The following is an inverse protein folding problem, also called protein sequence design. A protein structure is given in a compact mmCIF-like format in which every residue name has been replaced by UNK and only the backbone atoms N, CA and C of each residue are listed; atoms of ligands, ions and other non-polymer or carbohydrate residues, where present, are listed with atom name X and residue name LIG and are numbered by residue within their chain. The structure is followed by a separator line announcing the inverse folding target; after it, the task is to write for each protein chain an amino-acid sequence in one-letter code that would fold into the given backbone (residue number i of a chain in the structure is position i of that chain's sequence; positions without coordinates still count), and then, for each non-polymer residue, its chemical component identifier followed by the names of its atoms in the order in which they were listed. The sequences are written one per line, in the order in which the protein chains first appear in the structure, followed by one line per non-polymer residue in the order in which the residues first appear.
data_IF_106642955238
#
_entry.id   IF_106642955238
#
_cell.length_a   1.000
_cell.length_b   1.000
_cell.length_c   1.000
_cell.angle_alpha   90.00
_cell.angle_beta   90.00
_cell.angle_gamma   90.00
#
_symmetry.space_group_name_H-M   'P 1'
#
loop_
_entity.id
_entity.type
_entity.pdbx_description
1 polymer ?
#
# COMPACT_ATOMS: atom_id res chain seq x y z
N UNK A 1 -19.54 25.93 14.03
CA UNK A 1 -19.41 23.86 13.67
C UNK A 1 -17.81 24.17 13.54
N UNK A 2 -17.09 22.74 13.57
CA UNK A 2 -16.26 22.50 13.15
C UNK A 2 -16.40 22.01 11.74
N UNK A 3 -15.99 22.37 10.32
CA UNK A 3 -15.70 22.42 9.35
C UNK A 3 -15.81 20.36 9.66
N UNK A 4 -16.38 20.05 8.28
CA UNK A 4 -15.88 18.11 8.37
C UNK A 4 -14.37 18.34 8.16
N UNK A 5 -13.86 17.43 8.41
CA UNK A 5 -12.16 16.73 8.03
C UNK A 5 -12.59 15.95 6.42
N UNK A 6 -12.02 16.23 5.68
CA UNK A 6 -11.70 15.96 4.51
C UNK A 6 -10.44 14.81 4.07
N UNK A 7 -10.40 13.65 3.07
CA UNK A 7 -9.68 13.22 3.00
C UNK A 7 -8.98 13.26 1.67
N UNK A 8 -7.91 12.89 1.43
CA UNK A 8 -6.86 13.26 0.07
C UNK A 8 -6.08 12.04 -0.01
N UNK A 9 -6.51 10.68 -0.79
CA UNK A 9 -5.53 10.14 -0.73
C UNK A 9 -4.64 9.78 -2.30
N UNK A 10 -3.34 9.45 -2.39
CA UNK A 10 -2.61 9.98 -3.71
C UNK A 10 -2.39 9.00 -4.03
N UNK A 11 -2.81 9.09 -5.32
CA UNK A 11 -2.44 7.61 -6.07
C UNK A 11 -2.41 7.80 -7.55
N UNK A 12 -1.46 8.50 -7.86
CA UNK A 12 -1.10 9.57 -9.10
C UNK A 12 0.46 8.50 -9.42
N UNK A 13 1.46 7.93 -8.55
CA UNK A 13 2.23 7.39 -8.67
C UNK A 13 1.97 6.59 -9.72
N UNK A 14 3.11 6.59 -11.01
CA UNK A 14 3.68 5.39 -11.83
C UNK A 14 4.12 4.21 -11.65
N UNK A 15 4.89 3.52 -9.99
CA UNK A 15 5.16 2.34 -9.93
C UNK A 15 5.92 1.92 -10.65
N UNK A 16 7.33 2.50 -10.84
CA UNK A 16 8.16 2.17 -11.72
C UNK A 16 9.07 0.66 -11.28
N UNK A 17 8.91 0.67 -9.75
CA UNK A 17 9.90 -0.31 -9.20
C UNK A 17 9.12 -1.25 -8.57
N UNK A 18 7.92 -1.80 -8.81
CA UNK A 18 6.93 -2.60 -9.13
C UNK A 18 6.56 -3.54 -9.92
N UNK A 19 7.58 -2.91 -11.78
CA UNK A 19 7.53 -3.45 -12.36
C UNK A 19 8.03 -5.16 -12.92
N UNK A 20 7.82 -6.18 -13.17
CA UNK A 20 6.62 -5.51 -14.58
C UNK A 20 5.32 -5.50 -14.14
N UNK A 21 5.05 -6.15 -13.07
CA UNK A 21 3.27 -6.29 -12.23
C UNK A 21 2.60 -4.87 -12.47
N UNK A 22 3.01 -3.68 -12.35
CA UNK A 22 2.71 -2.26 -12.76
C UNK A 22 2.72 -1.49 -14.11
N UNK A 23 2.95 -2.41 -15.18
CA UNK A 23 3.13 -1.92 -16.37
C UNK A 23 1.15 -2.08 -17.03
N UNK A 24 0.45 -2.84 -16.54
CA UNK A 24 -0.64 -2.92 -16.77
C UNK A 24 -1.07 -2.83 -15.66
N UNK A 25 -1.34 -2.06 -14.16
CA UNK A 25 -1.96 -1.72 -12.85
C UNK A 25 -1.35 -1.01 -12.08
N UNK A 26 -2.32 0.27 -11.44
CA UNK A 26 -2.12 0.91 -11.08
C UNK A 26 -0.99 0.20 -9.47
N UNK A 27 -0.06 0.76 -8.75
CA UNK A 27 0.53 0.27 -7.92
C UNK A 27 -0.44 0.15 -6.53
N UNK A 28 -0.92 0.73 -6.61
CA UNK A 28 -1.90 1.20 -5.29
C UNK A 28 -3.19 -0.14 -5.18
N UNK A 29 -3.30 -0.77 -6.59
CA UNK A 29 -4.09 -1.98 -6.75
C UNK A 29 -3.81 -3.11 -6.90
N UNK A 30 -2.45 -3.46 -6.19
CA UNK A 30 -1.87 -4.65 -5.92
C UNK A 30 -2.08 -5.07 -5.01
N UNK A 31 -2.52 -5.92 -4.17
CA UNK A 31 -3.30 -6.47 -3.48
C UNK A 31 -2.01 -7.07 -2.40
N UNK A 32 -2.14 -6.95 -0.61
CA UNK A 32 -1.54 -7.47 0.38
C UNK A 32 -2.61 -8.31 0.64
N UNK A 33 -2.39 -9.48 1.14
CA UNK A 33 -3.19 -10.10 2.01
C UNK A 33 -5.01 -10.16 0.92
N UNK A 34 -5.09 -10.11 -0.28
CA UNK A 34 -5.58 -10.46 -1.85
C UNK A 34 -6.48 -9.08 -1.36
N UNK A 35 -6.04 -7.99 -0.37
CA UNK A 35 -7.03 -6.65 -0.58
C UNK A 35 -5.86 -5.73 -1.40
N UNK A 36 -6.57 -4.69 -2.16
CA UNK A 36 -5.80 -3.86 -2.64
C UNK A 36 -5.36 -2.83 -1.95
N UNK A 37 -4.05 -2.42 -1.72
CA UNK A 37 -3.40 -1.31 -0.84
C UNK A 37 -4.23 -0.03 -0.48
N UNK A 38 -4.78 0.11 -1.85
CA UNK A 38 -5.43 1.48 -1.52
C UNK A 38 -6.72 1.70 -0.71
N UNK A 39 -7.22 0.65 -0.37
CA UNK A 39 -8.57 -0.13 0.49
C UNK A 39 -8.06 0.38 1.80
N UNK A 40 -6.79 -0.67 2.17
CA UNK A 40 -6.68 0.08 3.77
C UNK A 40 -6.54 1.73 4.15
N UNK A 41 -6.43 2.12 3.16
CA UNK A 41 -6.01 3.92 3.11
C UNK A 41 -7.92 4.43 3.41
N UNK A 42 -8.44 3.44 2.44
CA UNK A 42 -9.98 3.81 2.51
C UNK A 42 -10.89 3.46 3.32
N UNK A 43 -10.33 2.23 3.98
CA UNK A 43 -11.29 1.71 5.63
C UNK A 43 -10.42 2.86 6.50
N UNK A 44 -9.01 3.37 6.63
CA UNK A 44 -8.40 4.01 7.73
C UNK A 44 -9.42 5.36 7.91
N UNK A 45 -9.87 5.88 6.31
CA UNK A 45 -10.69 7.30 6.37
C UNK A 45 -12.27 6.88 7.01
N UNK A 46 -12.72 5.86 6.59
CA UNK A 46 -14.30 5.55 7.20
C UNK A 46 -13.98 5.53 8.76
N UNK A 47 -12.92 4.61 8.78
CA UNK A 47 -13.07 4.39 10.73
C UNK A 47 -12.70 5.79 11.60
N UNK A 48 -12.45 6.64 11.02
CA UNK A 48 -11.44 8.28 11.58
C UNK A 48 -12.90 9.05 11.34
N UNK A 49 -14.40 8.48 10.75
CA UNK A 49 -14.95 9.33 10.50
C UNK A 49 -15.06 10.48 9.34
N UNK A 50 -14.31 10.16 8.25
CA UNK A 50 -13.80 10.81 6.90
C UNK A 50 -15.39 10.40 5.90
N UNK A 51 -15.42 11.02 5.89
CA UNK A 51 -17.45 10.89 4.46
C UNK A 51 -16.90 11.47 3.66
N UNK A 52 -16.01 12.28 2.63
CA UNK A 52 -15.52 13.17 1.91
C UNK A 52 -13.62 13.16 1.68
N UNK A 53 -13.71 12.22 0.54
CA UNK A 53 -12.36 11.42 0.11
C UNK A 53 -12.31 11.48 -1.43
N UNK A 54 -11.26 12.51 -1.75
CA UNK A 54 -10.35 12.93 -2.77
C UNK A 54 -9.58 12.18 -3.19
N UNK A 55 -9.63 11.25 -4.33
CA UNK A 55 -8.86 9.96 -4.77
C UNK A 55 -7.53 11.15 -5.64
N UNK A 56 -6.17 11.10 -5.82
CA UNK A 56 -5.31 11.83 -6.99
C UNK A 56 -5.13 10.91 -7.59
N UNK A 57 -5.63 10.23 -9.35
CA UNK A 57 -5.12 9.72 -10.02
C UNK A 57 -4.69 10.25 -10.97
N UNK A 58 -3.44 9.33 -11.86
CA UNK A 58 -2.63 9.36 -12.69
C UNK A 58 -3.60 9.59 -14.17
N UNK A 59 -3.65 9.64 -15.41
CA UNK A 59 -4.43 10.15 -16.47
C UNK A 59 -4.01 8.22 -16.98
N UNK A 60 -3.23 7.79 -17.02
CA UNK A 60 -3.14 6.82 -17.17
C UNK A 60 -3.64 5.38 -16.59
N UNK A 61 -3.09 5.26 -15.12
CA UNK A 61 -4.33 4.18 -14.16
C UNK A 61 -5.21 4.89 -13.52
N UNK A 62 -5.81 5.94 -14.30
CA UNK A 62 -6.90 6.02 -13.06
C UNK A 62 -8.49 5.73 -13.39
N UNK A 63 -8.91 5.54 -14.44
CA UNK A 63 -9.86 4.28 -14.95
C UNK A 63 -9.88 3.34 -14.54
N UNK A 64 -8.37 2.39 -13.78
CA UNK A 64 -8.36 1.43 -13.00
C UNK A 64 -9.01 1.81 -11.33
N UNK A 65 -8.30 2.57 -11.09
CA UNK A 65 -8.74 3.03 -10.05
C UNK A 65 -9.77 3.21 -9.40
N UNK A 66 -11.02 4.05 -10.64
CA UNK A 66 -12.33 4.15 -10.45
C UNK A 66 -12.64 3.41 -10.66
N UNK A 67 -12.62 2.42 -11.31
CA UNK A 67 -13.56 0.90 -12.01
C UNK A 67 -13.37 -0.19 -10.53
N UNK A 68 -12.31 0.27 -10.17
CA UNK A 68 -11.88 -0.51 -8.55
C UNK A 68 -11.95 -0.05 -7.18
N UNK A 69 -12.41 1.30 -6.97
CA UNK A 69 -12.51 1.74 -5.96
C UNK A 69 -14.31 2.08 -5.72
N UNK A 70 -14.68 2.55 -6.93
CA UNK A 70 -16.19 3.41 -6.82
C UNK A 70 -16.71 4.27 -6.52
N UNK A 71 -17.79 4.44 -6.17
CA UNK A 71 -17.93 5.81 -5.67
C UNK A 71 -17.76 6.17 -4.53
N UNK A 72 -17.61 4.84 -3.70
CA UNK A 72 -16.94 4.61 -1.94
C UNK A 72 -18.39 4.03 -1.37
N UNK A 73 -19.29 4.31 -1.87
CA UNK A 73 -20.25 4.03 -1.33
C UNK A 73 -20.06 2.12 -0.08
N UNK A 74 -19.16 1.29 -0.79
CA UNK A 74 -18.99 0.10 -0.18
C UNK A 74 -18.20 0.33 0.84
N UNK A 75 -17.52 1.25 1.45
CA UNK A 75 -16.63 1.54 2.36
C UNK A 75 -17.40 2.89 3.25
N UNK A 76 -18.54 3.31 3.32
CA UNK A 76 -19.52 4.52 3.54
C UNK A 76 -18.67 5.95 3.02
N UNK A 77 -17.83 5.96 2.24
CA UNK A 77 -17.63 7.34 1.59
C UNK A 77 -18.02 7.60 0.56
N UNK A 78 -17.74 9.25 0.60
CA UNK A 78 -18.35 10.04 -1.03
C UNK A 78 -16.60 10.05 -1.30
N UNK A 79 -16.49 9.84 -2.66
CA UNK A 79 -15.01 9.75 -3.95
C UNK A 79 -15.23 10.59 -4.63
N UNK A 80 -14.31 11.54 -4.50
CA UNK A 80 -14.28 12.67 -5.87
C UNK A 80 -12.93 12.34 -6.63
N UNK A 81 -12.59 11.65 -7.63
CA UNK A 81 -11.55 11.60 -8.52
C UNK A 81 -10.90 12.74 -8.88
N UNK A 82 -9.61 12.89 -8.68
CA UNK A 82 -9.14 14.15 -8.94
C UNK A 82 -7.74 13.62 -10.03
N UNK A 83 -7.75 14.41 -11.24
CA UNK A 83 -6.70 13.94 -11.92
C UNK A 83 -5.49 14.99 -11.97
N UNK A 84 -4.01 14.22 -11.54
CA UNK A 84 -3.17 15.26 -11.72
C UNK A 84 -2.36 14.70 -12.99
N UNK A 85 -2.16 15.89 -13.61
CA UNK A 85 -1.69 15.39 -15.58
C UNK A 85 -0.04 14.57 -15.30
N UNK A 86 0.60 15.86 -14.20
CA UNK A 86 1.94 15.74 -13.95
C UNK A 86 2.33 15.43 -12.80
N UNK A 87 3.63 14.18 -12.27
CA UNK A 87 3.34 14.23 -11.04
C UNK A 87 4.90 14.90 -10.46
N UNK A 88 4.51 16.15 -10.24
CA UNK A 88 4.96 16.94 -10.28
C UNK A 88 5.46 17.21 -8.60
N UNK A 89 5.13 16.10 -8.04
CA UNK A 89 5.52 16.27 -6.38
C UNK A 89 3.92 15.83 -5.16
N UNK A 90 4.21 15.52 -4.04
CA UNK A 90 3.30 15.42 -3.15
C UNK A 90 2.33 16.99 -2.70
N UNK A 91 3.05 18.16 -2.73
CA UNK A 91 2.52 19.33 -2.46
C UNK A 91 2.07 20.18 -3.88
N UNK A 92 2.24 19.18 -5.10
CA UNK A 92 2.03 19.61 -6.16
C UNK A 92 0.61 18.80 -6.18
N UNK A 93 -0.24 17.68 -5.62
CA UNK A 93 -0.67 16.91 -5.56
C UNK A 93 -1.76 17.41 -4.67
N UNK A 94 -1.48 18.26 -3.59
CA UNK A 94 -2.53 19.33 -2.47
C UNK A 94 -3.01 20.47 -3.48
N UNK A 95 -2.29 21.07 -4.10
CA UNK A 95 -2.54 21.98 -5.12
C UNK A 95 -3.20 21.75 -6.24
N UNK A 96 -3.14 20.59 -6.98
CA UNK A 96 -4.20 20.27 -7.50
C UNK A 96 -5.87 19.72 -6.89
N UNK A 97 -5.66 19.30 -5.64
CA UNK A 97 -7.02 18.85 -5.00
C UNK A 97 -7.13 20.20 -4.52
N UNK A 98 -6.71 21.42 -4.19
CA UNK A 98 -7.28 22.36 -3.40
C UNK A 98 -8.70 22.93 -3.94
N UNK A 99 -9.66 22.63 -5.41
CA UNK A 99 -11.04 23.34 -5.72
C UNK A 99 -11.60 22.30 -4.99
N UNK A 100 -11.33 20.79 -4.12
CA UNK A 100 -12.16 20.17 -3.79
C UNK A 100 -11.80 20.63 -2.04
N UNK A 101 -10.62 20.16 -1.86
CA UNK A 101 -10.41 20.55 -0.25
C UNK A 101 -11.41 22.41 0.21
N UNK A 102 -11.09 23.19 -0.66
CA UNK A 102 -11.67 24.31 -0.59
C UNK A 102 -10.50 25.04 0.94
N UNK A 103 -11.01 25.62 1.99
CA UNK A 103 -10.99 25.87 3.37
C UNK A 103 -10.65 24.49 4.44
N UNK A 104 -11.57 23.54 3.97
CA UNK A 104 -11.16 22.52 5.06
C UNK A 104 -9.83 21.77 5.41
N UNK A 105 -9.87 21.38 6.66
CA UNK A 105 -8.66 20.95 7.48
C UNK A 105 -9.00 19.60 7.18
N UNK A 106 -7.36 18.73 6.14
CA UNK A 106 -8.01 16.98 5.70
C UNK A 106 -6.69 16.25 6.02
N UNK A 107 -7.12 15.29 5.98
CA UNK A 107 -6.13 13.75 6.23
C UNK A 107 -5.26 13.67 5.02
N UNK A 108 -4.41 13.62 4.58
CA UNK A 108 -3.62 13.35 3.37
C UNK A 108 -3.03 11.62 3.46
N UNK A 109 -3.28 10.91 2.80
CA UNK A 109 -2.81 9.53 2.96
C UNK A 109 -2.08 9.48 1.10
N UNK A 110 -0.91 8.50 1.60
CA UNK A 110 -0.17 8.32 0.27
C UNK A 110 -0.72 6.83 0.06
N UNK A 111 -2.11 6.20 -1.02
CA UNK A 111 -1.92 5.20 -1.35
C UNK A 111 -1.44 3.88 -1.31
N UNK A 112 -0.42 3.85 -1.33
CA UNK A 112 0.92 2.93 -1.29
C UNK A 112 1.43 2.62 0.38
N UNK A 113 1.29 2.90 0.90
CA UNK A 113 1.08 3.25 2.87
C UNK A 113 0.32 2.16 3.30
N UNK A 114 1.11 1.55 3.98
CA UNK A 114 0.08 0.64 5.56
C UNK A 114 0.45 1.00 6.35
N UNK A 115 -0.34 1.83 7.68
CA UNK A 115 0.05 1.64 9.06
C UNK A 115 -0.86 0.80 9.61
N UNK A 116 -0.28 -0.01 11.17
CA UNK A 116 -0.69 -0.34 12.00
C UNK A 116 -1.99 0.35 12.74
N UNK A 117 -2.67 -0.04 13.45
CA UNK A 117 -3.66 0.49 14.13
C UNK A 117 -4.42 1.76 13.50
N UNK A 118 -4.95 2.16 12.31
CA UNK A 118 -4.93 2.96 11.43
C UNK A 118 -5.11 4.38 12.19
N UNK A 119 -5.59 6.20 11.86
CA UNK A 119 -5.40 6.65 11.82
C UNK A 119 -6.35 7.78 12.89
N UNK A 120 -7.41 6.64 13.63
CA UNK A 120 -8.54 7.41 14.35
C UNK A 120 -7.98 8.21 15.59
N UNK A 121 -6.81 7.55 16.22
CA UNK A 121 -6.32 8.46 17.44
C UNK A 121 -5.56 10.15 17.11
N UNK A 122 -5.29 9.83 15.89
CA UNK A 122 -4.33 11.17 15.45
C UNK A 122 -5.14 11.88 14.74
N UNK A 123 -6.21 11.58 14.45
CA UNK A 123 -7.55 12.40 13.88
C UNK A 123 -8.39 13.46 15.07
N UNK A 124 -8.48 12.83 16.02
CA UNK A 124 -8.72 13.17 17.17
C UNK A 124 -7.62 13.80 18.23
N UNK A 125 -6.52 13.42 17.64
CA UNK A 125 -5.84 14.66 18.64
C UNK A 125 -5.19 15.66 17.75
N UNK A 126 -5.41 15.71 16.16
CA UNK A 126 -5.30 16.54 15.36
C UNK A 126 -6.89 17.67 15.25
N UNK A 127 -8.03 17.24 15.84
CA UNK A 127 -9.27 17.66 15.95
C UNK A 127 -9.32 18.77 17.17
N UNK A 128 -8.45 17.83 18.30
CA UNK A 128 -8.73 18.46 19.82
C UNK A 128 -7.35 19.64 19.98
N UNK A 129 -6.33 19.93 19.07
CA UNK A 129 -5.26 20.59 19.41
C UNK A 129 -5.34 21.63 18.35
N UNK A 130 -5.92 21.23 17.25
CA UNK A 130 -5.93 22.11 15.63
C UNK A 130 -4.75 22.51 15.62
N UNK A 131 -3.60 21.85 15.46
CA UNK A 131 -2.21 22.34 15.04
C UNK A 131 -2.65 22.93 13.40
N UNK A 132 -1.63 23.59 12.80
CA UNK A 132 -1.66 23.93 11.27
C UNK A 132 -1.26 22.59 10.45
N UNK A 133 0.01 21.73 11.10
CA UNK A 133 -0.10 20.31 10.63
C UNK A 133 0.25 19.36 11.48
N UNK A 134 -0.52 17.88 11.55
CA UNK A 134 -0.07 17.03 12.28
C UNK A 134 1.01 16.02 11.66
N UNK A 135 2.18 15.91 11.63
CA UNK A 135 2.90 14.47 10.95
C UNK A 135 3.07 13.33 12.20
N UNK A 136 3.28 12.26 11.09
CA UNK A 136 3.30 11.08 11.99
C UNK A 136 5.07 10.74 11.48
N UNK A 137 5.81 10.21 12.63
CA UNK A 137 7.22 9.82 12.02
C UNK A 137 6.99 8.57 12.96
N UNK A 138 8.68 7.74 12.05
CA UNK A 138 8.99 6.47 12.68
C UNK A 138 10.50 6.33 12.63
N UNK A 139 11.12 5.39 13.42
CA UNK A 139 12.35 4.94 13.16
C UNK A 139 12.75 4.13 11.83
N UNK A 140 13.62 4.57 11.05
CA UNK A 140 13.91 3.39 10.08
C UNK A 140 15.28 3.37 9.91
N UNK A 141 15.61 2.10 9.49
CA UNK A 141 16.95 1.54 8.80
C UNK A 141 17.85 2.34 8.24
N UNK A 142 17.31 2.96 7.21
CA UNK A 142 17.24 3.79 5.85
C UNK A 142 16.91 5.17 5.73
N UNK A 143 16.90 6.09 6.29
CA UNK A 143 16.00 7.26 6.37
C UNK A 143 16.87 7.92 4.84
N UNK A 144 17.85 7.76 4.48
CA UNK A 144 18.45 8.59 3.16
C UNK A 144 17.01 8.20 1.99
N UNK A 145 16.22 7.46 1.87
CA UNK A 145 15.01 6.94 1.19
C UNK A 145 14.04 7.71 1.70
N UNK A 146 13.59 8.54 2.81
CA UNK A 146 12.85 9.05 2.94
C UNK A 146 12.70 10.81 3.38
N UNK A 147 11.37 11.12 3.98
CA UNK A 147 11.87 12.39 4.41
C UNK A 147 11.90 12.63 5.90
N UNK A 148 13.15 13.30 6.44
CA UNK A 148 13.48 12.94 8.09
C UNK A 148 12.70 14.20 8.85
N UNK A 149 12.77 13.62 9.43
CA UNK A 149 12.50 15.32 10.74
C UNK A 149 13.45 15.52 11.66
N UNK A 150 14.02 16.31 12.35
CA UNK A 150 14.89 16.59 13.46
C UNK A 150 13.70 17.28 14.52
N UNK A 151 14.22 16.72 15.61
CA UNK A 151 12.73 17.31 16.99
C UNK A 151 13.70 18.00 17.59
N UNK A 152 13.33 18.77 18.42
CA UNK A 152 14.25 19.65 19.81
C UNK A 152 13.05 19.92 20.86
N UNK A 153 13.44 19.52 21.82
CA UNK A 153 12.61 19.51 22.78
C UNK A 153 10.88 19.00 22.78
N UNK A 154 11.59 18.06 21.66
CA UNK A 154 9.66 17.57 21.12
C UNK A 154 9.00 18.10 20.14
N UNK A 155 9.75 19.27 19.69
CA UNK A 155 9.05 19.87 18.76
C UNK A 155 9.61 20.09 16.90
N UNK A 156 8.73 20.10 15.87
CA UNK A 156 9.65 20.20 14.83
C UNK A 156 11.10 21.35 14.28
N UNK A 157 12.19 21.07 14.49
CA UNK A 157 12.71 22.02 14.04
C UNK A 157 13.38 21.93 12.51
N UNK A 158 13.52 20.71 12.50
CA UNK A 158 14.04 20.80 10.62
C UNK A 158 13.19 19.59 9.80
N UNK A 159 12.77 19.79 8.77
CA UNK A 159 11.93 18.66 7.92
C UNK A 159 13.45 18.55 6.52
N UNK A 160 13.70 17.30 5.89
CA UNK A 160 14.67 17.76 4.32
C UNK A 160 13.85 16.34 3.74
N UNK A 161 14.06 16.03 2.66
CA UNK A 161 13.27 14.95 1.76
C UNK A 161 15.10 14.53 1.81
N UNK A 162 14.73 13.03 1.46
CA UNK A 162 16.00 12.48 1.53
C UNK A 162 17.51 13.14 1.44
N UNK A 163 17.66 13.08 2.28
CA UNK A 163 18.96 14.10 2.62
C UNK A 163 20.14 13.00 2.79
N UNK A 164 21.32 13.22 1.62
CA UNK A 164 22.19 12.08 1.67
C UNK A 164 23.20 11.77 3.13
N UNK A 165 23.01 12.43 3.45
CA UNK A 165 23.56 12.48 5.49
C UNK A 165 22.63 12.90 6.48
N UNK A 166 21.23 12.00 6.57
CA UNK A 166 20.24 12.08 7.36
C UNK A 166 20.98 12.50 9.23
N UNK A 167 20.38 13.65 9.82
CA UNK A 167 20.94 13.73 11.19
C UNK A 167 20.06 13.02 12.06
N UNK A 168 19.16 12.22 11.32
CA UNK A 168 18.40 11.39 12.35
C UNK A 168 17.37 10.43 11.50
N UNK A 169 17.05 9.18 12.33
CA UNK A 169 16.18 8.08 11.50
C UNK A 169 14.78 8.06 11.32
N UNK A 170 14.17 9.43 12.26
CA UNK A 170 12.46 9.74 12.15
C UNK A 170 12.19 9.96 10.57
N UNK A 171 12.09 8.64 9.82
CA UNK A 171 11.26 9.29 8.81
C UNK A 171 9.78 9.61 8.60
N UNK A 172 9.46 10.59 7.89
CA UNK A 172 7.91 10.62 7.76
C UNK A 172 7.19 9.34 7.20
N UNK A 173 5.93 9.29 8.09
CA UNK A 173 5.33 8.20 7.52
C UNK A 173 4.33 8.76 6.59
N UNK A 174 3.76 8.18 5.25
CA UNK A 174 2.83 9.00 4.12
C UNK A 174 1.36 9.37 4.42
N UNK A 175 1.03 9.58 5.87
CA UNK A 175 0.10 10.56 6.44
C UNK A 175 0.50 11.51 6.82
N UNK A 176 -0.05 12.58 7.21
CA UNK A 176 -0.31 13.66 7.14
C UNK A 176 -1.93 14.48 7.64
N UNK A 177 -2.08 14.94 8.88
CA UNK A 177 -3.24 16.17 8.69
C UNK A 177 -2.65 18.05 8.53
N UNK A 178 -3.43 18.41 7.56
CA UNK A 178 -3.30 19.72 7.73
C UNK A 178 -4.32 20.81 7.57
N UNK A 179 -4.17 21.86 7.94
CA UNK A 179 -5.47 22.74 7.79
C UNK A 179 -5.28 23.59 6.45
N UNK A 180 -5.74 24.15 5.92
CA UNK A 180 -6.06 25.29 4.39
C UNK A 180 -4.46 25.86 4.45
N UNK A 181 -4.03 26.24 5.33
CA UNK A 181 -2.37 26.48 5.65
C UNK A 181 -1.46 26.29 4.43
N UNK A 182 -1.49 24.93 4.52
CA UNK A 182 -0.55 23.93 3.28
C UNK A 182 -0.53 24.51 2.03
N UNK A 183 -2.10 25.05 1.60
CA UNK A 183 -1.87 25.42 0.16
C UNK A 183 -0.84 26.72 -0.05
N UNK A 184 -0.81 27.75 0.63
CA UNK A 184 0.10 28.48 0.80
C UNK A 184 1.52 28.33 1.02
N UNK A 185 1.95 27.05 1.50
CA UNK A 185 3.07 26.80 1.92
C UNK A 185 3.73 26.22 0.34
N UNK A 186 2.48 25.33 -0.07
CA UNK A 186 2.76 24.73 -1.74
C UNK A 186 2.71 25.40 -2.49
N UNK A 187 2.50 26.92 -2.73
CA UNK A 187 2.25 27.83 -3.85
C UNK A 187 3.99 28.52 -3.53
N UNK A 188 4.25 29.00 -2.01
CA UNK A 188 5.60 29.42 -2.06
C UNK A 188 6.83 28.98 -2.55
N UNK A 189 6.97 27.40 -2.11
CA UNK A 189 8.13 26.71 -2.11
C UNK A 189 8.43 26.56 -3.54
N UNK A 190 10.14 26.19 -3.78
CA UNK A 190 10.15 25.81 -5.54
C UNK A 190 10.50 24.28 -5.60
N UNK A 191 10.46 24.38 -6.94
CA UNK A 191 10.60 22.81 -6.97
C UNK A 191 12.06 22.44 -6.46
N UNK A 192 12.22 20.54 -6.23
CA UNK A 192 13.44 20.20 -5.70
C UNK A 192 14.57 20.07 -6.86
N UNK A 193 15.60 19.62 -6.17
CA UNK A 193 16.77 19.15 -7.56
C UNK A 193 16.22 18.03 -7.99
N UNK A 194 14.53 17.77 -7.92
CA UNK A 194 13.86 16.22 -8.64
C UNK A 194 13.21 16.91 -9.74
N UNK A 195 12.91 18.27 -9.38
CA UNK A 195 11.59 19.10 -10.25
C UNK A 195 10.37 18.62 -9.85
N UNK A 196 10.20 18.59 -8.44
CA UNK A 196 8.99 18.09 -7.40
C UNK A 196 8.57 19.15 -6.42
N UNK A 197 7.54 19.60 -6.78
CA UNK A 197 7.25 20.09 -4.97
C UNK A 197 6.95 19.39 -3.68
N UNK A 198 7.93 19.20 -3.10
CA UNK A 198 8.16 18.37 -1.81
C UNK A 198 7.04 18.74 -0.79
N UNK A 199 6.59 17.64 0.18
CA UNK A 199 6.06 18.19 1.43
C UNK A 199 6.47 18.39 2.26
N UNK A 200 7.78 17.64 2.06
CA UNK A 200 8.77 18.54 3.57
C UNK A 200 9.15 19.75 3.49
N UNK A 201 9.20 20.03 2.33
CA UNK A 201 9.80 21.49 1.95
C UNK A 201 8.01 22.64 2.58
N UNK A 202 7.36 22.63 2.31
CA UNK A 202 5.94 23.24 2.37
C UNK A 202 5.73 23.10 4.45
N UNK A 203 5.74 21.84 4.65
CA UNK A 203 5.82 22.01 5.99
C UNK A 203 6.86 22.11 6.42
N UNK A 204 8.15 22.51 6.26
CA UNK A 204 9.14 23.07 6.97
C UNK A 204 8.82 24.75 6.55
N UNK A 205 8.23 25.29 5.55
CA UNK A 205 7.29 26.64 4.82
C UNK A 205 6.82 26.82 6.22
N UNK A 206 5.67 26.06 7.38
CA UNK A 206 4.88 26.55 8.12
C UNK A 206 5.67 26.68 9.13
N UNK A 207 6.81 25.41 9.76
CA UNK A 207 7.13 26.02 10.87
C UNK A 207 8.55 27.01 11.03
N UNK A 208 8.99 27.40 9.60
CA UNK A 208 9.50 28.64 9.41
C UNK A 208 8.62 30.33 9.85
N UNK A 209 7.04 29.83 9.38
CA UNK A 209 6.68 30.85 9.68
C UNK A 209 5.60 30.71 10.84
N UNK A 210 6.62 30.06 11.65
CA UNK A 210 6.11 29.99 12.71
C UNK A 210 4.61 29.63 13.04
N UNK A 211 4.51 28.66 12.28
CA UNK A 211 3.31 27.85 12.23
C UNK A 211 3.20 26.73 13.19
N UNK A 212 2.43 26.31 13.89
CA UNK A 212 2.56 24.95 14.82
C UNK A 212 2.50 23.51 14.11
N UNK A 213 3.04 22.82 13.95
CA UNK A 213 3.66 21.68 13.32
C UNK A 213 3.56 20.43 14.86
N UNK A 214 2.91 19.79 14.79
CA UNK A 214 2.83 18.83 15.90
C UNK A 214 3.50 16.94 15.65
N UNK A 215 4.45 16.47 15.60
CA UNK A 215 4.85 15.48 15.26
C UNK A 215 4.43 14.82 16.52
N UNK A 216 3.93 13.01 15.46
CA UNK A 216 3.65 11.86 16.43
C UNK A 216 4.62 10.61 16.32
N UNK A 217 5.10 10.34 17.15
CA UNK A 217 5.91 8.93 16.84
C UNK A 217 4.77 7.33 16.66
N UNK A 218 4.88 7.04 15.85
CA UNK A 218 4.15 5.72 15.50
C UNK A 218 4.42 4.85 16.32
N UNK A 219 3.21 4.23 17.03
CA UNK A 219 3.77 2.68 17.46
C UNK A 219 2.88 1.72 17.03
N UNK A 220 3.96 0.80 16.69
CA UNK A 220 3.38 -0.57 15.40
C UNK A 220 4.33 -0.31 14.44
N UNK A 221 3.89 -1.01 13.20
CA UNK A 221 4.73 -1.10 12.20
C UNK A 221 3.79 0.12 11.04
N UNK A 222 5.03 0.70 10.25
CA UNK A 222 4.30 1.33 8.74
C UNK A 222 5.31 0.55 7.81
N UNK A 223 4.79 0.33 6.37
CA UNK A 223 5.07 -0.07 5.61
C UNK A 223 4.54 0.88 4.15
N UNK A 224 5.82 1.35 3.35
CA UNK A 224 5.51 2.01 1.95
C UNK A 224 5.76 0.51 0.90
N UNK A 225 4.67 0.21 0.57
CA UNK A 225 4.69 -0.70 -0.81
C UNK A 225 5.35 -0.45 -1.93
N UNK A 226 6.40 0.51 -1.76
CA UNK A 226 6.93 1.05 -3.22
C UNK A 226 7.84 -0.77 -4.01
N UNK A 227 8.57 -1.38 -3.19
CA UNK A 227 9.25 -2.83 -3.63
C UNK A 227 8.54 -3.83 -3.86
N UNK A 228 9.23 -4.73 -4.48
CA UNK A 228 8.66 -6.41 -3.98
C UNK A 228 8.86 -6.83 -2.60
N UNK A 229 9.95 -6.29 -1.70
CA UNK A 229 10.51 -7.20 -0.92
C UNK A 229 9.59 -6.20 0.22
N UNK A 230 9.23 -5.01 -0.04
CA UNK A 230 8.21 -4.06 0.86
C UNK A 230 7.12 -4.78 0.56
N UNK A 231 5.88 -5.54 -0.91
CA UNK A 231 5.14 -6.06 -0.77
C UNK A 231 4.97 -7.05 0.00
N UNK A 232 5.83 -8.27 -0.02
CA UNK A 232 5.97 -9.25 1.07
C UNK A 232 5.95 -9.30 2.01
N UNK A 233 6.75 -8.30 2.55
CA UNK A 233 7.06 -7.79 4.06
C UNK A 233 5.99 -7.39 4.42
N UNK A 234 4.88 -6.12 3.46
CA UNK A 234 3.65 -5.71 4.03
C UNK A 234 2.51 -6.80 4.34
N UNK A 235 2.60 -8.02 3.12
CA UNK A 235 1.73 -9.19 3.06
C UNK A 235 1.67 -9.83 4.59
N UNK A 236 2.94 -9.88 4.97
CA UNK A 236 3.54 -10.77 6.11
C UNK A 236 2.88 -10.05 7.49
N UNK A 237 2.89 -9.19 7.77
CA UNK A 237 2.67 -8.33 8.81
C UNK A 237 0.57 -8.35 9.02
N UNK A 238 0.26 -7.79 7.51
CA UNK A 238 -1.03 -7.99 7.45
C UNK A 238 -1.42 -9.66 7.84
N UNK A 239 -0.76 -10.75 7.46
CA UNK A 239 -1.41 -11.44 7.29
C UNK A 239 -1.35 -12.00 9.01
N UNK A 240 -0.35 -11.50 9.30
CA UNK A 240 -0.24 -11.47 11.29
C UNK A 240 -1.46 -11.50 12.33
N UNK A 241 -2.48 -10.44 11.28
CA UNK A 241 -3.34 -10.19 12.14
C UNK A 241 -4.72 -10.79 11.70
N UNK A 242 -4.49 -11.76 10.11
CA UNK A 242 -5.78 -12.56 10.11
C UNK A 242 -6.35 -13.17 11.26
N UNK A 243 -8.10 -13.48 11.30
CA UNK A 243 -8.58 -14.09 11.83
C UNK A 243 -9.01 -15.61 11.00
N UNK A 244 -9.22 -16.87 11.72
CA UNK A 244 -8.92 -18.22 11.06
C UNK A 244 -10.35 -17.98 10.22
N UNK A 245 -10.79 -18.34 9.54
CA UNK A 245 -12.02 -18.50 8.50
C UNK A 245 -11.93 -19.77 7.51
N UNK A 246 -13.38 -20.57 7.99
CA UNK A 246 -13.06 -21.61 6.22
C UNK A 246 -14.26 -21.35 5.72
N UNK A 247 -14.63 -21.20 4.58
CA UNK A 247 -16.09 -20.82 3.80
C UNK A 247 -15.45 -21.34 2.90
N UNK A 248 -14.74 -22.22 1.85
CA UNK A 248 -14.32 -23.10 1.26
C UNK A 248 -14.36 -24.55 1.56
N UNK A 249 -14.54 -25.09 0.57
CA UNK A 249 -14.52 -26.83 0.44
C UNK A 249 -13.31 -27.33 1.00
N UNK A 250 -12.92 -28.30 1.86
CA UNK A 250 -11.63 -29.06 2.30
C UNK A 250 -12.03 -30.66 2.30
N UNK A 251 -11.09 -31.27 1.21
CA UNK A 251 -11.57 -32.78 0.53
C UNK A 251 -9.91 -33.58 1.18
N UNK A 252 -10.05 -34.36 1.85
CA UNK A 252 -8.31 -34.82 2.59
C UNK A 252 -7.80 -33.51 2.88
N UNK A 253 -8.02 -32.65 3.32
CA UNK A 253 -6.57 -31.30 3.42
C UNK A 253 -6.98 -31.35 4.69
N UNK A 254 -5.63 -31.01 5.53
CA UNK A 254 -5.10 -30.71 6.58
C UNK A 254 -5.19 -28.78 6.43
N UNK A 255 -5.53 -28.17 7.51
CA UNK A 255 -5.43 -26.89 7.18
C UNK A 255 -4.96 -26.20 9.04
N UNK A 256 -3.68 -25.74 9.19
CA UNK A 256 -3.03 -25.42 10.31
C UNK A 256 -2.98 -24.04 10.89
N UNK A 257 -3.01 -23.47 11.89
CA UNK A 257 -2.92 -21.93 12.45
C UNK A 257 -3.70 -21.12 11.59
N UNK A 258 -3.31 -20.09 11.46
CA UNK A 258 -4.36 -18.52 10.66
C UNK A 258 -4.25 -18.72 9.50
N UNK A 259 -5.68 -19.30 9.18
CA UNK A 259 -5.96 -19.54 7.82
C UNK A 259 -7.21 -18.87 7.45
N UNK A 260 -7.44 -18.14 6.15
CA UNK A 260 -8.49 -17.52 5.76
C UNK A 260 -8.59 -18.38 4.14
N UNK A 261 -9.59 -19.56 4.57
CA UNK A 261 -10.32 -19.94 3.03
C UNK A 261 -11.71 -19.34 2.60
N UNK A 262 -11.66 -18.62 1.59
CA UNK A 262 -12.54 -17.74 0.96
C UNK A 262 -13.66 -18.40 0.29
N UNK A 263 -15.02 -18.33 0.63
CA UNK A 263 -15.99 -18.68 -0.66
C UNK A 263 -15.29 -19.14 -1.92
N UNK A 264 -16.23 -20.59 -1.97
CA UNK A 264 -15.81 -21.25 -3.58
C UNK A 264 -14.26 -21.49 -3.85
N UNK A 265 -13.38 -21.75 -2.84
CA UNK A 265 -12.08 -22.39 -3.15
C UNK A 265 -12.66 -23.95 -2.88
N UNK A 266 -11.82 -24.46 -3.81
CA UNK A 266 -11.75 -25.74 -3.39
C UNK A 266 -10.59 -26.36 -2.97
N UNK A 267 -9.98 -26.97 -1.93
CA UNK A 267 -8.80 -27.65 -1.52
C UNK A 267 -8.61 -29.15 -1.67
N UNK A 268 -8.10 -29.87 -2.13
CA UNK A 268 -8.03 -31.40 -2.77
C UNK A 268 -6.35 -32.11 -1.91
N UNK A 269 -6.52 -32.77 -1.08
CA UNK A 269 -5.45 -33.99 -0.62
C UNK A 269 -4.42 -32.58 -0.52
N UNK A 270 -4.61 -31.43 0.34
CA UNK A 270 -3.96 -30.46 0.77
C UNK A 270 -2.99 -29.64 1.59
N UNK A 271 -2.34 -29.12 2.08
CA UNK A 271 -1.87 -28.59 3.26
C UNK A 271 -1.70 -27.41 3.34
N UNK A 272 -2.63 -27.02 3.98
CA UNK A 272 -1.90 -25.33 4.18
C UNK A 272 -1.88 -24.89 5.69
N UNK A 273 -0.51 -24.03 5.87
CA UNK A 273 -0.17 -23.78 7.21
C UNK A 273 0.09 -22.06 7.37
N UNK A 274 -1.09 -21.86 8.11
CA UNK A 274 -1.24 -20.50 8.09
C UNK A 274 0.10 -19.69 9.31
N UNK A 275 0.48 -18.24 8.88
CA UNK A 275 -0.60 -17.72 8.59
C UNK A 275 -0.79 -17.23 6.98
N UNK A 276 -1.93 -17.66 6.23
CA UNK A 276 -1.82 -17.50 4.77
C UNK A 276 -4.06 -17.26 4.41
N UNK A 277 -3.86 -16.65 3.52
CA UNK A 277 -5.37 -16.71 2.48
C UNK A 277 -5.30 -17.10 1.22
N UNK A 278 -6.51 -18.07 1.34
CA UNK A 278 -6.98 -18.56 0.22
C UNK A 278 -8.21 -18.02 -0.50
N UNK A 279 -7.73 -17.32 -2.16
CA UNK A 279 -8.85 -16.37 -2.35
C UNK A 279 -10.01 -17.43 -2.44
N UNK A 280 -11.17 -16.55 -3.14
CA UNK A 280 -12.28 -17.12 -3.80
C UNK A 280 -11.89 -17.88 -5.11
N UNK A 281 -13.37 -19.28 -5.15
CA UNK A 281 -12.66 -19.95 -6.16
C UNK A 281 -11.41 -20.09 -6.60
N UNK A 282 -10.34 -20.26 -5.89
CA UNK A 282 -9.33 -20.57 -5.74
C UNK A 282 -9.07 -22.57 -5.93
N UNK A 283 -8.36 -23.13 -6.64
CA UNK A 283 -7.94 -24.90 -6.50
C UNK A 283 -6.34 -24.91 -6.32
N UNK A 284 -6.67 -25.90 -5.23
CA UNK A 284 -5.42 -26.74 -4.97
C UNK A 284 -5.74 -27.97 -4.67
N UNK A 285 -4.83 -28.62 -5.42
CA UNK A 285 -5.26 -30.22 -5.60
C UNK A 285 -3.47 -30.73 -5.29
N UNK A 286 -3.19 -31.77 -4.50
CA UNK A 286 -1.97 -32.06 -3.81
C UNK A 286 -0.52 -31.36 -3.46
N UNK A 287 -1.40 -29.85 -2.68
CA UNK A 287 -0.78 -28.85 -2.94
C UNK A 287 0.02 -29.23 -1.47
N UNK A 288 0.81 -27.83 -1.28
CA UNK A 288 1.53 -27.38 -0.03
C UNK A 288 0.87 -25.64 -0.30
N UNK A 289 0.48 -24.98 0.56
CA UNK A 289 0.87 -23.70 0.75
C UNK A 289 1.29 -23.29 2.30
N UNK A 290 2.30 -22.77 2.47
CA UNK A 290 3.26 -22.34 3.48
C UNK A 290 2.60 -20.89 4.35
N UNK A 291 3.29 -20.59 5.80
CA UNK A 291 3.26 -19.17 5.65
C UNK A 291 3.16 -17.89 5.22
N UNK A 292 2.70 -17.07 5.58
CA UNK A 292 2.93 -15.59 4.71
C UNK A 292 2.32 -15.53 3.33
N UNK A 293 1.28 -16.87 2.80
CA UNK A 293 1.43 -16.47 1.66
C UNK A 293 -0.18 -16.37 0.94
N UNK A 294 -0.45 -15.31 -0.19
CA UNK A 294 -1.59 -14.96 -0.17
C UNK A 294 -1.98 -15.45 -2.14
N UNK A 295 -2.66 -16.11 -1.50
CA UNK A 295 -3.26 -16.77 -2.69
C UNK A 295 -4.43 -16.39 -3.33
N UNK A 296 -4.44 -15.33 -4.97
CA UNK A 296 -5.44 -14.52 -5.18
C UNK A 296 -6.49 -15.33 -5.41
N UNK A 297 -7.96 -14.94 -5.67
CA UNK A 297 -9.20 -15.68 -6.22
C UNK A 297 -8.70 -16.22 -7.78
N UNK A 298 -9.43 -17.06 -8.03
CA UNK A 298 -9.47 -18.11 -9.05
C UNK A 298 -7.83 -18.56 -9.80
N UNK A 299 -7.06 -18.81 -8.66
CA UNK A 299 -5.58 -19.52 -8.51
C UNK A 299 -5.89 -21.02 -8.31
N UNK A 300 -4.76 -21.22 -9.21
CA UNK A 300 -4.76 -22.72 -9.39
C UNK A 300 -3.34 -23.47 -8.99
N UNK A 301 -3.18 -24.11 -8.09
CA UNK A 301 -2.24 -24.63 -6.99
C UNK A 301 -2.07 -25.95 -7.51
N UNK A 302 -1.46 -26.89 -8.12
CA UNK A 302 -1.00 -28.30 -8.73
C UNK A 302 -0.23 -28.90 -8.25
N UNK A 303 -0.14 -30.13 -7.57
CA UNK A 303 1.68 -30.82 -7.41
C UNK A 303 2.40 -30.01 -7.54
N UNK A 304 2.29 -28.97 -6.47
CA UNK A 304 3.52 -27.88 -6.21
C UNK A 304 3.30 -27.30 -4.20
N UNK A 305 4.62 -26.55 -4.33
CA UNK A 305 4.88 -26.37 -2.64
C UNK A 305 4.85 -24.61 -3.10
N UNK A 306 4.40 -23.72 -2.16
CA UNK A 306 4.08 -22.45 -2.15
C UNK A 306 4.70 -21.67 -0.89
N UNK A 307 5.00 -20.79 -0.84
CA UNK A 307 5.78 -20.24 1.01
C UNK A 307 5.90 -18.73 0.62
N UNK A 308 5.28 -17.87 1.76
CA UNK A 308 6.05 -16.75 1.72
C UNK A 308 5.88 -15.86 0.29
N UNK A 309 4.57 -15.87 -0.32
CA UNK A 309 4.60 -15.59 -1.58
C UNK A 309 3.29 -14.87 -1.84
N UNK A 310 3.16 -13.78 -3.10
CA UNK A 310 1.80 -13.25 -3.48
C UNK A 310 1.61 -14.18 -4.78
N UNK A 311 0.19 -14.45 -4.61
CA UNK A 311 0.01 -14.48 -6.19
C UNK A 311 -1.67 -14.19 -6.72
N UNK A 312 -1.25 -13.11 -7.79
CA UNK A 312 -2.33 -12.43 -7.68
C UNK A 312 -4.03 -13.79 -8.80
N UNK A 313 -4.49 -12.70 -8.98
CA UNK A 313 -5.97 -13.68 -9.28
C UNK A 313 -5.37 -14.09 -10.51
N UNK A 314 -6.23 -15.70 -11.15
CA UNK A 314 -6.42 -16.25 -11.68
C UNK A 314 -4.94 -16.62 -12.10
N UNK A 315 -3.16 -16.61 -11.38
CA UNK A 315 -2.23 -17.19 -11.63
C UNK A 315 -2.50 -18.57 -11.26
N UNK A 316 -0.99 -19.02 -11.76
CA UNK A 316 -0.94 -20.75 -11.78
C UNK A 316 0.01 -20.94 -11.40
N UNK A 317 0.45 -22.59 -10.36
CA UNK A 317 1.53 -22.60 -10.06
C UNK A 317 1.48 -24.66 -10.53
N UNK A 318 2.10 -25.02 -11.49
CA UNK A 318 1.77 -26.60 -11.54
C UNK A 318 2.66 -27.64 -11.54
N UNK A 319 2.88 -28.47 -11.08
CA UNK A 319 4.00 -29.69 -11.22
C UNK A 319 5.43 -29.16 -11.06
N UNK A 320 5.64 -28.07 -9.76
CA UNK A 320 6.51 -27.43 -10.01
C UNK A 320 7.57 -28.69 -9.09
N UNK A 321 9.04 -29.11 -9.45
CA UNK A 321 9.86 -29.80 -8.09
C UNK A 321 10.40 -29.38 -6.93
N UNK A 322 10.42 -28.36 -7.10
CA UNK A 322 10.84 -27.30 -5.96
C UNK A 322 9.73 -26.85 -5.42
N UNK A 323 10.10 -25.93 -4.15
CA UNK A 323 9.24 -24.68 -3.91
C UNK A 323 9.32 -23.98 -4.42
N UNK A 324 8.24 -22.78 -4.42
CA UNK A 324 8.06 -21.74 -4.50
C UNK A 324 8.57 -20.64 -3.48
N UNK A 325 8.99 -19.48 -3.02
CA UNK A 325 9.04 -18.99 -2.12
C UNK A 325 9.48 -17.44 -2.65
N UNK A 326 9.11 -16.71 -1.80
CA UNK A 326 9.18 -15.05 -1.65
C UNK A 326 8.99 -14.53 -2.96
N UNK A 327 7.93 -14.87 -3.62
CA UNK A 327 7.50 -14.47 -4.75
C UNK A 327 6.09 -13.93 -5.17
N UNK A 328 6.04 -13.02 -6.44
CA UNK A 328 5.00 -12.46 -6.59
C UNK A 328 4.83 -12.85 -8.26
N UNK A 329 3.77 -13.24 -8.04
CA UNK A 329 3.14 -13.72 -9.37
C UNK A 329 1.69 -12.70 -10.22
N UNK A 330 2.23 -12.33 -11.15
CA UNK A 330 1.30 -11.48 -11.71
C UNK A 330 -0.40 -11.90 -12.00
N UNK A 331 -1.31 -11.14 -12.18
CA UNK A 331 -2.39 -11.73 -12.59
C UNK A 331 -2.33 -12.43 -13.90
N UNK A 332 -2.96 -13.59 -13.82
CA UNK A 332 -2.92 -15.03 -14.88
C UNK A 332 -1.43 -15.33 -15.23
N UNK A 333 -0.34 -14.92 -14.57
CA UNK A 333 0.67 -15.20 -14.45
C UNK A 333 0.75 -17.19 -14.33
N UNK A 334 1.67 -17.91 -15.21
CA UNK A 334 1.86 -19.49 -14.60
C UNK A 334 2.90 -20.06 -14.94
N UNK A 335 3.43 -20.87 -14.15
CA UNK A 335 4.63 -21.25 -13.44
C UNK A 335 4.14 -22.89 -14.07
N UNK A 336 4.66 -23.62 -14.83
CA UNK A 336 4.64 -24.82 -14.57
C UNK A 336 5.83 -25.41 -15.08
N UNK A 337 5.83 -26.99 -14.73
CA UNK A 337 7.35 -28.10 -15.00
C UNK A 337 6.58 -28.61 -16.29
N UNK A 338 7.48 -28.29 -17.92
CA UNK A 338 6.89 -29.41 -18.69
C UNK A 338 7.45 -30.52 -18.76
N UNK A 339 6.69 -32.00 -19.00
CA UNK A 339 7.04 -33.23 -19.05
C UNK A 339 7.83 -33.56 -20.46
N UNK A 340 7.54 -32.83 -21.52
CA UNK A 340 8.21 -32.87 -22.51
C UNK A 340 9.52 -33.07 -23.40
N UNK A 341 9.84 -33.92 -24.34
CA UNK A 341 11.80 -33.96 -24.62
C UNK A 341 11.43 -32.92 -25.98
N UNK A 342 12.36 -32.33 -26.19
CA UNK A 342 13.82 -32.33 -25.01
C UNK A 342 13.80 -31.41 -23.69
N UNK A 343 13.96 -31.68 -22.55
CA UNK A 343 13.88 -31.30 -21.39
C UNK A 343 14.45 -29.50 -21.73
N UNK A 344 13.92 -28.45 -21.41
CA UNK A 344 14.63 -27.30 -22.08
C UNK A 344 13.39 -26.11 -21.03
N UNK A 345 14.40 -25.27 -20.14
CA UNK A 345 13.27 -23.75 -19.85
C UNK A 345 12.81 -23.41 -21.11
N UNK A 346 11.78 -22.82 -20.92
CA UNK A 346 11.15 -21.91 -21.92
C UNK A 346 10.29 -20.79 -20.73
N UNK A 347 11.33 -19.00 -21.24
CA UNK A 347 10.43 -18.37 -20.37
C UNK A 347 9.85 -17.29 -21.00
N UNK A 348 8.92 -16.23 -20.75
CA UNK A 348 8.02 -15.51 -21.62
C UNK A 348 8.12 -14.22 -19.98
N UNK A 349 8.94 -13.59 -20.12
CA UNK A 349 9.15 -12.80 -19.23
C UNK A 349 9.05 -11.16 -19.79
N UNK A 350 8.42 -10.23 -18.89
CA UNK A 350 8.65 -8.85 -19.16
C UNK A 350 9.88 -8.11 -18.58
N UNK A 351 10.12 -6.71 -19.03
CA UNK A 351 10.96 -6.09 -18.77
C UNK A 351 10.93 -6.02 -17.21
N UNK A 352 12.40 -6.25 -16.62
CA UNK A 352 12.94 -5.84 -15.33
C UNK A 352 12.07 -7.27 -14.53
N UNK A 353 11.80 -8.45 -15.13
CA UNK A 353 11.61 -9.34 -14.44
C UNK A 353 12.89 -10.20 -13.66
N UNK A 354 13.14 -11.11 -12.52
CA UNK A 354 13.92 -11.63 -12.36
C UNK A 354 13.01 -13.01 -11.90
N UNK A 355 14.06 -14.39 -12.28
CA UNK A 355 14.32 -15.64 -12.36
C UNK A 355 15.15 -16.19 -11.53
N UNK A 356 15.02 -16.95 -10.58
CA UNK A 356 16.25 -17.65 -9.52
C UNK A 356 15.35 -18.99 -10.00
N UNK A 357 16.65 -20.34 -10.40
CA UNK A 357 16.42 -21.51 -11.01
C UNK A 357 17.42 -22.40 -9.71
N UNK A 358 16.36 -23.26 -9.45
CA UNK A 358 17.70 -24.37 -8.73
C UNK A 358 18.25 -25.39 -9.03
#
# INVERSE_FOLDING_TARGET
MVEPLKGLILSGGRGTRLRPITYTSAKQLVPVANKPVLFYGLEAMASAGIEEVGIIIAPETGEEIRATAGDGERFGLRITYIVQGEPLGLAHAVLTAEPFLGDSSFVMYLGDNLLQGGIDEFVADFREHAPDALILLTPVPDPENYGVAELRGGAVAQLREKPPDPATDLALVGVYMFTARIHHAARTIAPSARGELEITDAIQHIVDAGGRVEPHVVRGWWKDTGRLEDMLAANRLVLDTVEARVEGELIDTQVDGRVVVEPGATLERSTVRGPAIIGAGARLTDAYVGPYTAVGEGCVIRNAEVEHSILLSGSSVCDLAGRMESSLLGRQASVSRSERQPRASRFMVGDNSEIWLL
#
